data_IF_800752472474
#
_entry.id   IF_800752472474
#
_cell.length_a   1.000
_cell.length_b   1.000
_cell.length_c   1.000
_cell.angle_alpha   90.00
_cell.angle_beta   90.00
_cell.angle_gamma   90.00
#
_symmetry.space_group_name_H-M   'P 1'
#
loop_
_entity.id
_entity.type
_entity.pdbx_description
1 polymer ?
#
# COMPACT_ATOMS: atom_id res chain seq x y z
N UNK A 1 7.27 -1.45 -15.54
CA UNK A 1 6.10 -1.86 -15.20
C UNK A 1 5.35 -1.10 -16.79
N UNK A 2 4.47 -1.65 -17.18
CA UNK A 2 3.89 -0.81 -18.39
C UNK A 2 2.71 0.08 -17.75
N UNK A 3 1.75 0.87 -18.75
CA UNK A 3 0.96 1.57 -17.91
C UNK A 3 -0.31 1.45 -16.98
N UNK A 4 -0.31 -0.08 -17.03
CA UNK A 4 -1.67 -0.18 -15.91
C UNK A 4 -1.25 -1.54 -15.18
N UNK A 5 0.55 -1.92 -14.76
CA UNK A 5 1.14 -2.62 -14.39
C UNK A 5 1.04 -2.16 -12.60
N UNK A 6 1.94 -0.73 -12.70
CA UNK A 6 1.49 -0.26 -11.84
C UNK A 6 0.13 -0.48 -10.36
N UNK A 7 -0.90 0.06 -11.67
CA UNK A 7 -2.35 -0.19 -10.91
C UNK A 7 -2.74 -1.37 -10.26
N UNK A 8 -2.72 -2.26 -11.36
CA UNK A 8 -2.65 -3.64 -10.91
C UNK A 8 -1.98 -4.59 -9.47
N UNK A 9 -0.61 -4.12 -9.74
CA UNK A 9 -0.03 -4.34 -8.73
C UNK A 9 -0.36 -3.56 -7.21
N UNK A 10 -0.61 -2.22 -7.37
CA UNK A 10 -1.37 -1.60 -6.57
C UNK A 10 -2.39 -2.15 -5.78
N UNK A 11 -3.58 -2.80 -6.79
CA UNK A 11 -4.72 -3.49 -6.01
C UNK A 11 -4.55 -4.50 -5.39
N UNK A 12 -3.25 -5.30 -5.64
CA UNK A 12 -3.11 -6.83 -5.32
C UNK A 12 -2.63 -6.50 -3.76
N UNK A 13 -1.44 -5.21 -3.68
CA UNK A 13 -0.88 -5.27 -2.78
C UNK A 13 -2.24 -4.46 -1.70
N UNK A 14 -2.98 -4.02 -2.11
CA UNK A 14 -4.17 -3.01 -1.07
C UNK A 14 -4.53 -4.15 -0.77
N UNK A 15 -4.75 -5.23 -1.54
CA UNK A 15 -6.00 -6.42 -1.01
C UNK A 15 -5.28 -7.55 -0.21
N UNK A 16 -4.29 -7.50 -0.54
CA UNK A 16 -2.80 -8.46 0.46
C UNK A 16 -2.91 -7.59 1.61
N UNK A 17 -2.25 -6.49 1.93
CA UNK A 17 -2.40 -5.69 3.39
C UNK A 17 -3.83 -6.24 4.00
N UNK A 18 -4.81 -5.46 3.53
CA UNK A 18 -6.30 -5.71 4.05
C UNK A 18 -6.39 -6.80 4.86
N UNK A 19 -6.10 -7.66 3.68
CA UNK A 19 -6.89 -9.24 4.28
C UNK A 19 -5.79 -10.00 5.64
N UNK A 20 -4.22 -9.23 5.37
CA UNK A 20 -3.10 -9.65 6.41
C UNK A 20 -3.89 -8.80 7.59
N UNK A 21 -3.39 -7.78 7.79
CA UNK A 21 -4.21 -6.56 8.76
C UNK A 21 -5.71 -7.29 9.63
N UNK A 22 -6.27 -6.98 8.32
CA UNK A 22 -7.70 -7.78 8.84
C UNK A 22 -7.75 -9.29 9.90
N UNK A 23 -7.07 -10.36 9.26
CA UNK A 23 -6.82 -11.38 10.30
C UNK A 23 -5.96 -11.58 11.56
N UNK A 24 -5.43 -10.22 11.34
CA UNK A 24 -4.41 -10.04 12.38
C UNK A 24 -5.00 -9.37 13.56
N UNK A 25 -5.83 -8.38 13.66
CA UNK A 25 -6.86 -8.15 14.11
C UNK A 25 -7.97 -9.17 14.90
N UNK A 26 -8.07 -9.86 13.68
CA UNK A 26 -8.53 -10.89 14.38
C UNK A 26 -8.59 -12.15 15.98
N UNK A 27 -7.19 -11.78 15.21
CA UNK A 27 -6.22 -13.31 16.23
C UNK A 27 -6.11 -12.00 17.07
N UNK A 28 -5.46 -10.61 17.13
CA UNK A 28 -5.53 -9.82 18.41
C UNK A 28 -6.50 -9.87 19.31
N UNK A 29 -7.76 -9.98 18.86
CA UNK A 29 -9.16 -9.89 19.05
C UNK A 29 -9.23 -11.21 20.00
N UNK A 30 -9.12 -12.32 19.77
CA UNK A 30 -9.31 -13.42 20.16
C UNK A 30 -8.17 -13.97 21.33
N UNK A 31 -7.17 -13.63 20.91
CA UNK A 31 -5.93 -13.99 21.93
C UNK A 31 -4.73 -12.89 22.47
N UNK A 32 -5.35 -11.56 22.20
CA UNK A 32 -4.24 -10.98 23.32
C UNK A 32 -5.60 -9.50 23.86
N UNK A 33 -7.05 -9.72 23.88
CA UNK A 33 -7.77 -8.86 24.41
C UNK A 33 -7.62 -7.63 24.19
N UNK A 34 -7.10 -6.85 23.22
CA UNK A 34 -6.80 -5.89 23.17
C UNK A 34 -7.20 -5.51 21.45
N UNK A 35 -8.77 -5.18 21.23
CA UNK A 35 -8.94 -4.59 19.42
C UNK A 35 -8.10 -3.36 19.08
N UNK A 36 -7.44 -2.89 18.14
CA UNK A 36 -7.39 -1.57 17.64
C UNK A 36 -8.90 -1.35 17.03
N UNK A 37 -8.73 0.34 17.12
CA UNK A 37 -10.07 0.70 16.39
C UNK A 37 -9.71 0.66 14.87
N UNK A 38 -10.77 1.04 14.55
CA UNK A 38 -10.73 0.87 12.94
C UNK A 38 -9.97 1.68 12.13
N UNK A 39 -9.84 3.09 12.81
CA UNK A 39 -9.23 4.28 12.14
C UNK A 39 -7.22 3.87 12.22
N UNK A 40 -7.39 3.49 13.30
CA UNK A 40 -5.76 3.18 13.52
C UNK A 40 -5.54 2.21 12.66
N UNK A 41 -6.54 0.86 12.92
CA UNK A 41 -6.42 -0.13 11.52
C UNK A 41 -5.89 0.15 10.43
N UNK A 42 -6.62 1.18 9.75
CA UNK A 42 -6.83 1.68 8.26
C UNK A 42 -5.24 2.78 8.29
N UNK A 43 -5.04 3.22 9.60
CA UNK A 43 -3.65 3.82 9.10
C UNK A 43 -2.74 2.94 9.35
N UNK A 44 -3.02 1.90 9.97
CA UNK A 44 -1.62 1.41 9.61
C UNK A 44 -1.74 0.52 8.30
N UNK A 45 -2.94 -0.15 8.24
CA UNK A 45 -2.91 -0.79 6.15
C UNK A 45 -2.35 0.11 5.26
N UNK A 46 -2.61 1.34 5.52
CA UNK A 46 -2.39 2.38 4.53
C UNK A 46 -0.85 2.89 4.48
N UNK A 47 0.31 2.75 5.78
CA UNK A 47 1.13 3.08 6.09
C UNK A 47 2.08 2.05 5.26
N UNK A 48 1.94 0.75 5.78
CA UNK A 48 2.31 -0.36 5.18
C UNK A 48 2.07 -0.46 3.95
N UNK A 49 1.36 -0.48 3.27
CA UNK A 49 0.88 -0.20 1.50
C UNK A 49 2.20 1.05 1.51
N UNK A 50 2.59 2.52 1.79
CA UNK A 50 2.97 3.32 1.45
C UNK A 50 4.38 3.06 1.25
N UNK A 51 4.95 2.18 2.54
CA UNK A 51 6.60 2.00 2.75
C UNK A 51 6.44 0.63 2.00
N UNK A 52 5.71 -0.10 1.06
CA UNK A 52 6.24 -1.41 0.14
C UNK A 52 6.14 -0.21 -1.48
N UNK A 53 5.07 0.63 -1.60
CA UNK A 53 5.19 1.23 -2.20
C UNK A 53 6.61 2.39 -2.33
N UNK A 54 6.75 2.94 -1.92
CA UNK A 54 8.08 3.56 -1.44
C UNK A 54 9.38 2.52 -2.14
N UNK A 55 9.48 1.24 -2.30
CA UNK A 55 10.84 0.68 -2.45
C UNK A 55 10.58 0.56 -3.74
N UNK A 56 9.66 0.77 -4.57
CA UNK A 56 9.31 0.77 -6.12
C UNK A 56 10.54 1.21 -6.34
N UNK A 57 11.01 1.02 -7.69
CA UNK A 57 11.87 1.56 -8.91
C UNK A 57 12.08 1.18 -10.19
N UNK A 58 12.01 1.96 -10.49
CA UNK A 58 11.92 1.79 -12.63
C UNK A 58 10.12 1.69 -13.08
N UNK A 59 9.60 2.52 -12.22
CA UNK A 59 8.28 2.74 -12.77
C UNK A 59 8.48 3.59 -13.86
N UNK A 60 7.10 3.97 -14.58
CA UNK A 60 7.18 4.31 -16.24
C UNK A 60 6.41 5.78 -15.87
N UNK A 61 7.57 6.80 -16.20
CA UNK A 61 6.34 8.13 -15.80
C UNK A 61 5.46 8.14 -16.41
N UNK A 62 4.51 8.11 -16.46
CA UNK A 62 3.12 8.44 -17.16
C UNK A 62 2.09 9.53 -16.31
N UNK A 63 1.44 10.12 -17.14
CA UNK A 63 0.61 10.63 -16.10
C UNK A 63 -0.82 10.59 -15.24
N UNK A 64 -0.80 9.05 -15.79
CA UNK A 64 -1.58 8.01 -14.77
C UNK A 64 -0.92 7.53 -13.77
N UNK A 65 0.27 7.48 -14.21
CA UNK A 65 1.23 6.78 -12.78
C UNK A 65 1.14 8.03 -11.68
N UNK A 66 2.08 8.90 -12.70
CA UNK A 66 2.10 9.85 -11.66
C UNK A 66 0.64 10.34 -10.69
N UNK A 67 -0.31 10.55 -11.40
CA UNK A 67 -1.46 10.79 -10.24
C UNK A 67 -2.36 9.83 -9.05
N UNK A 68 -1.36 8.36 -9.73
CA UNK A 68 -1.88 7.79 -8.73
C UNK A 68 -0.47 7.58 -7.91
N UNK A 69 0.50 8.02 -8.11
CA UNK A 69 1.80 8.37 -6.78
C UNK A 69 1.53 9.68 -6.10
N UNK A 70 0.44 10.59 -6.59
CA UNK A 70 -0.02 11.76 -5.74
C UNK A 70 -0.82 11.18 -4.67
N UNK A 71 -2.14 10.61 -5.36
CA UNK A 71 -2.92 10.21 -4.48
C UNK A 71 -2.45 9.21 -3.05
N UNK A 72 -1.66 8.12 -3.33
CA UNK A 72 -0.79 7.72 -2.46
C UNK A 72 0.38 8.20 -1.67
N UNK A 73 0.53 9.53 -1.97
CA UNK A 73 1.30 10.39 -1.39
C UNK A 73 3.42 9.39 -1.30
N UNK A 74 3.24 8.65 -2.90
CA UNK A 74 4.52 8.01 -3.08
C UNK A 74 5.48 8.93 -3.43
N UNK A 75 6.57 9.15 -3.24
CA UNK A 75 7.99 9.52 -3.48
C UNK A 75 8.15 9.78 -5.11
N UNK A 76 8.51 10.77 -5.58
CA UNK A 76 8.88 10.74 -7.23
C UNK A 76 9.56 10.26 -7.57
N UNK A 77 10.65 10.06 -6.48
CA UNK A 77 12.44 8.91 -6.64
C UNK A 77 11.82 7.44 -7.20
N UNK A 78 10.67 7.17 -7.55
CA UNK A 78 10.07 5.55 -7.56
C UNK A 78 10.36 5.71 -9.23
N UNK A 79 10.38 7.01 -10.05
CA UNK A 79 10.56 6.81 -11.24
C UNK A 79 11.84 7.11 -12.48
N UNK A 80 12.71 7.03 -11.24
CA UNK A 80 13.92 7.10 -12.17
C UNK A 80 14.97 5.66 -11.87
N UNK A 81 15.37 5.58 -13.45
CA UNK A 81 16.78 5.07 -14.03
C UNK A 81 17.55 5.23 -13.25
N UNK A 82 18.04 4.45 -12.21
CA UNK A 82 19.36 4.43 -11.58
C UNK A 82 19.42 3.34 -12.39
#
# INVERSE_FOLDING_TARGET
MTGNGLQQSLYKMVLAASLYHIWLERNNRVFQGFPRDALALMSVVKLDIRSCLSLWRRVKRSSKNQRLCALWNISQAVFSTV
#
